data_IF_481228337788
#
_entry.id   IF_481228337788
#
_cell.length_a   1.000
_cell.length_b   1.000
_cell.length_c   1.000
_cell.angle_alpha   90.00
_cell.angle_beta   90.00
_cell.angle_gamma   90.00
#
_symmetry.space_group_name_H-M   'P 1'
#
loop_
_entity.id
_entity.type
_entity.pdbx_description
1 polymer ?
#
# COMPACT_ATOMS: atom_id res chain seq x y z
N UNK A 1 -14.55 10.25 -3.69
CA UNK A 1 -13.30 10.95 -4.31
C UNK A 1 -12.69 9.74 -3.35
N UNK A 2 -12.79 9.75 -1.75
CA UNK A 2 -11.64 9.47 -1.09
C UNK A 2 -12.03 7.93 -1.29
N UNK A 3 -12.97 7.15 -1.19
CA UNK A 3 -13.04 6.05 -1.03
C UNK A 3 -12.37 5.10 -2.86
N UNK A 4 -12.59 5.75 -3.55
CA UNK A 4 -11.94 5.41 -5.09
C UNK A 4 -10.05 5.46 -4.75
N UNK A 5 -9.97 6.41 -3.92
CA UNK A 5 -8.34 6.20 -3.82
C UNK A 5 -7.52 5.46 -2.88
N UNK A 6 -8.49 5.44 -2.00
CA UNK A 6 -8.37 3.82 -1.28
C UNK A 6 -8.29 2.54 -1.07
N UNK A 7 -9.59 2.43 -2.69
CA UNK A 7 -9.14 0.94 -2.95
C UNK A 7 -7.93 0.28 -3.54
N UNK A 8 -7.68 -0.67 -3.66
CA UNK A 8 -6.42 -1.80 -4.20
C UNK A 8 -6.85 -1.68 -5.52
N UNK A 9 -7.65 -1.61 -6.33
CA UNK A 9 -7.68 -1.39 -7.68
C UNK A 9 -7.11 0.23 -8.33
N UNK A 10 -7.60 0.98 -7.26
CA UNK A 10 -6.62 2.32 -7.53
C UNK A 10 -4.62 2.44 -7.67
N UNK A 11 -4.55 1.59 -6.49
CA UNK A 11 -3.12 1.03 -6.51
C UNK A 11 -2.71 -0.05 -7.73
N UNK A 12 -3.20 -0.95 -7.86
CA UNK A 12 -3.14 -1.69 -9.07
C UNK A 12 -3.28 -1.06 -10.17
N UNK A 13 -3.79 -0.04 -10.53
CA UNK A 13 -3.98 0.84 -11.48
C UNK A 13 -2.62 1.41 -12.12
N UNK A 14 -2.14 1.68 -10.88
CA UNK A 14 -0.84 2.30 -11.15
C UNK A 14 0.68 1.53 -11.66
N UNK A 15 0.33 0.28 -12.21
CA UNK A 15 1.28 -0.73 -11.97
C UNK A 15 2.38 -1.07 -11.02
N UNK A 16 3.52 -1.62 -11.75
CA UNK A 16 4.21 -2.26 -10.73
C UNK A 16 3.75 -3.18 -9.51
N UNK A 17 2.70 -4.07 -10.10
CA UNK A 17 2.56 -5.41 -8.94
C UNK A 17 3.62 -6.49 -9.24
N UNK A 18 3.50 -7.46 -8.30
CA UNK A 18 4.45 -8.31 -8.35
C UNK A 18 4.18 -9.06 -9.37
N UNK A 19 4.92 -9.81 -10.20
CA UNK A 19 4.71 -10.96 -11.13
C UNK A 19 3.97 -11.96 -11.12
N UNK A 20 2.82 -12.05 -12.13
CA UNK A 20 1.60 -13.19 -11.68
C UNK A 20 0.36 -11.97 -10.99
N UNK A 21 0.65 -10.80 -10.19
CA UNK A 21 -0.48 -10.41 -9.17
C UNK A 21 -1.28 -9.43 -10.28
N UNK A 22 -2.52 -8.98 -10.01
CA UNK A 22 -3.58 -9.20 -10.68
C UNK A 22 -4.83 -8.40 -9.58
N UNK A 23 -5.90 -7.14 -10.13
CA UNK A 23 -6.58 -6.70 -9.51
C UNK A 23 -7.51 -7.80 -10.53
N UNK A 24 -8.66 -8.06 -9.42
CA UNK A 24 -9.98 -9.05 -10.10
C UNK A 24 -11.57 -8.55 -9.55
N UNK A 25 -12.11 -8.53 -10.24
CA UNK A 25 -13.82 -8.38 -9.62
C UNK A 25 -14.96 -9.06 -9.56
N UNK A 26 -14.57 -10.44 -10.54
CA UNK A 26 -15.29 -11.64 -10.69
C UNK A 26 -15.04 -12.81 -9.81
N UNK A 27 -15.50 -14.02 -9.73
CA UNK A 27 -14.90 -15.20 -9.33
C UNK A 27 -14.29 -15.95 -9.58
N UNK A 28 -14.55 -15.99 -11.37
CA UNK A 28 -14.13 -16.48 -12.22
C UNK A 28 -12.78 -15.92 -12.61
N UNK A 29 -12.75 -14.81 -12.63
CA UNK A 29 -11.16 -14.25 -12.71
C UNK A 29 -10.21 -14.91 -11.43
N UNK A 30 -11.05 -14.36 -10.33
CA UNK A 30 -10.05 -14.73 -9.11
C UNK A 30 -9.62 -16.30 -9.09
N UNK A 31 -10.86 -17.45 -9.80
CA UNK A 31 -10.07 -18.54 -10.16
C UNK A 31 -8.78 -19.10 -10.96
N UNK A 32 -9.07 -18.09 -12.32
CA UNK A 32 -8.09 -18.53 -12.86
C UNK A 32 -6.98 -17.86 -12.60
N UNK A 33 -6.57 -16.77 -12.05
CA UNK A 33 -5.43 -16.18 -11.24
C UNK A 33 -4.80 -17.16 -10.28
N UNK A 34 -5.51 -18.12 -9.17
CA UNK A 34 -5.11 -18.48 -8.34
C UNK A 34 -5.00 -19.86 -8.98
N UNK A 35 -5.59 -20.59 -10.10
CA UNK A 35 -4.99 -22.00 -10.69
C UNK A 35 -3.81 -21.60 -12.00
N UNK A 36 -3.04 -20.21 -11.42
CA UNK A 36 -1.92 -19.69 -12.60
C UNK A 36 -1.31 -20.40 -11.99
N UNK A 37 0.32 -20.45 -12.74
CA UNK A 37 1.58 -20.87 -11.64
C UNK A 37 1.82 -19.44 -10.71
N UNK A 38 2.48 -19.83 -9.68
CA UNK A 38 2.73 -19.04 -8.43
C UNK A 38 4.16 -19.50 -8.22
N UNK A 39 5.13 -18.35 -8.35
CA UNK A 39 6.82 -18.45 -8.15
C UNK A 39 6.83 -18.97 -6.74
N UNK A 40 5.90 -18.41 -6.04
CA UNK A 40 6.07 -18.70 -4.33
C UNK A 40 5.20 -20.28 -4.09
N UNK A 41 4.98 -20.40 -4.84
CA UNK A 41 3.83 -21.60 -4.59
C UNK A 41 2.50 -21.32 -3.62
N UNK A 42 2.21 -20.11 -3.56
CA UNK A 42 1.14 -19.82 -2.56
C UNK A 42 0.89 -18.42 -3.13
N UNK A 43 -0.85 -17.81 -3.24
CA UNK A 43 -1.32 -16.18 -3.46
C UNK A 43 -1.98 -15.55 -1.93
N UNK A 44 -1.72 -14.58 -1.84
CA UNK A 44 -2.50 -13.74 -1.30
C UNK A 44 -3.40 -12.89 -1.86
N UNK A 45 -4.43 -13.24 -1.34
CA UNK A 45 -5.60 -12.11 -1.40
C UNK A 45 -6.07 -11.64 -0.97
N UNK A 46 -6.21 -9.76 -1.23
CA UNK A 46 -6.94 -8.79 -0.39
C UNK A 46 -7.70 -8.17 -0.45
N UNK A 47 -8.62 -7.73 0.04
CA UNK A 47 -10.06 -7.32 -0.28
C UNK A 47 -9.69 -5.57 -0.63
N UNK A 48 -10.71 -5.84 -1.47
CA UNK A 48 -10.38 -4.01 -2.10
C UNK A 48 -10.23 -3.02 -1.13
N UNK A 49 -10.96 -3.04 0.22
CA UNK A 49 -10.61 -2.47 1.43
C UNK A 49 -10.16 -3.43 2.43
N UNK A 50 -9.06 -3.27 2.94
CA UNK A 50 -8.37 -4.30 4.30
C UNK A 50 -7.89 -2.99 5.19
N UNK A 51 -8.03 -3.22 6.26
CA UNK A 51 -7.37 -2.50 7.35
C UNK A 51 -6.42 -3.41 8.45
N UNK A 52 -5.09 -2.88 8.80
CA UNK A 52 -4.21 -3.62 9.84
C UNK A 52 -4.61 -4.94 9.62
N UNK A 53 -3.71 -5.46 7.99
CA UNK A 53 -3.63 -6.84 7.83
C UNK A 53 -5.38 -8.22 7.47
N UNK A 54 -6.21 -7.26 8.13
CA UNK A 54 -7.71 -8.26 7.87
C UNK A 54 -8.13 -7.86 6.48
N UNK A 55 -8.92 -8.88 6.29
CA UNK A 55 -9.37 -8.97 4.85
C UNK A 55 -8.70 -9.69 3.73
N UNK A 56 -7.63 -10.30 4.35
CA UNK A 56 -6.92 -11.16 3.28
C UNK A 56 -6.76 -12.98 3.90
N UNK A 57 -6.65 -13.68 2.62
CA UNK A 57 -6.65 -15.08 2.71
C UNK A 57 -5.32 -15.44 2.16
N UNK A 58 -4.94 -16.48 2.41
CA UNK A 58 -3.87 -17.32 1.29
C UNK A 58 -4.18 -18.40 0.87
N UNK A 59 -3.94 -19.06 -0.33
CA UNK A 59 -4.55 -19.97 -1.28
C UNK A 59 -2.99 -20.78 -1.24
N UNK A 60 -3.29 -21.84 -1.56
CA UNK A 60 -2.11 -22.93 -2.35
C UNK A 60 -2.32 -21.96 -3.68
N UNK A 61 -1.64 -22.48 -4.39
CA UNK A 61 -1.50 -22.87 -5.73
C UNK A 61 -2.51 -24.28 -7.03
N UNK A 62 -2.95 -23.30 -7.50
CA UNK A 62 -4.30 -24.37 -8.13
C UNK A 62 -5.28 -25.32 -7.14
N UNK A 63 -5.42 -24.77 -5.57
CA UNK A 63 -6.49 -25.24 -4.93
C UNK A 63 -7.27 -24.04 -4.33
N UNK A 64 -8.42 -24.10 -4.22
CA UNK A 64 -9.28 -23.37 -3.64
C UNK A 64 -10.66 -24.63 -3.20
N UNK A 65 -10.50 -24.37 -1.48
CA UNK A 65 -11.66 -25.24 -1.09
C UNK A 65 -12.92 -24.41 -0.95
N UNK A 66 -14.22 -25.35 -0.54
CA UNK A 66 -15.49 -24.86 -0.15
C UNK A 66 -15.82 -23.50 0.12
N UNK A 67 -14.82 -23.48 1.45
CA UNK A 67 -14.61 -22.32 2.52
C UNK A 67 -13.92 -20.93 1.81
N UNK A 68 -12.91 -21.43 1.21
CA UNK A 68 -12.17 -20.36 -0.12
C UNK A 68 -12.94 -20.20 -0.76
N UNK A 69 -13.50 -20.92 -1.79
CA UNK A 69 -14.64 -20.17 -2.53
C UNK A 69 -15.39 -19.32 -2.22
N UNK A 70 -16.16 -19.43 -0.81
CA UNK A 70 -17.47 -18.78 -0.28
C UNK A 70 -16.73 -17.45 -0.40
N UNK A 71 -15.52 -17.15 0.41
CA UNK A 71 -14.70 -16.22 0.61
C UNK A 71 -14.91 -15.18 -0.25
N UNK A 72 -14.22 -15.55 -1.85
CA UNK A 72 -14.31 -15.17 -2.67
C UNK A 72 -15.38 -14.77 -3.31
N UNK A 73 -16.42 -15.60 -3.34
CA UNK A 73 -17.50 -15.17 -3.94
C UNK A 73 -18.12 -13.84 -3.18
N UNK A 74 -18.19 -13.35 -1.72
CA UNK A 74 -18.33 -11.89 -0.78
C UNK A 74 -17.15 -11.53 -1.30
N UNK A 75 -16.10 -11.24 -1.99
CA UNK A 75 -14.99 -10.78 -1.86
C UNK A 75 -15.21 -9.78 -3.06
N UNK A 76 -15.83 -10.75 -4.43
CA UNK A 76 -16.01 -10.29 -5.70
C UNK A 76 -17.79 -9.58 -5.54
N UNK A 77 -18.46 -9.81 -4.74
CA UNK A 77 -19.80 -9.14 -5.18
C UNK A 77 -19.78 -7.91 -5.31
N UNK A 78 -20.89 -7.12 -5.58
CA UNK A 78 -20.67 -5.94 -5.60
C UNK A 78 -20.88 -4.88 -4.73
N UNK A 79 -20.91 -5.62 -3.29
CA UNK A 79 -20.60 -5.08 -2.34
C UNK A 79 -19.02 -5.30 -1.21
N UNK A 80 -18.72 -6.12 -1.76
CA UNK A 80 -17.07 -6.85 -1.58
C UNK A 80 -15.68 -5.92 -2.37
N UNK A 81 -16.30 -5.23 -3.98
CA UNK A 81 -15.61 -4.59 -4.50
C UNK A 81 -14.11 -4.77 -5.57
N UNK A 82 -14.26 -6.34 -4.95
CA UNK A 82 -12.87 -7.10 -5.78
C UNK A 82 -11.69 -7.90 -4.65
N UNK A 83 -10.29 -7.78 -5.34
CA UNK A 83 -9.75 -8.55 -4.43
C UNK A 83 -8.22 -8.15 -5.72
N UNK A 84 -7.42 -7.82 -4.49
CA UNK A 84 -5.82 -7.72 -5.25
C UNK A 84 -5.33 -9.59 -4.78
N UNK A 85 -5.13 -10.20 -6.09
CA UNK A 85 -4.40 -10.98 -6.01
C UNK A 85 -3.08 -10.86 -6.01
N UNK A 86 -1.99 -11.22 -5.11
CA UNK A 86 -0.21 -11.49 -5.43
C UNK A 86 0.62 -12.52 -4.84
N UNK A 87 1.36 -12.65 -5.39
CA UNK A 87 2.52 -13.80 -4.83
C UNK A 87 2.41 -13.62 -3.06
N UNK A 88 2.41 -14.51 -2.49
CA UNK A 88 2.44 -14.93 -0.99
C UNK A 88 4.37 -14.67 -1.22
N UNK A 89 5.04 -13.36 -0.38
CA UNK A 89 6.22 -13.07 -0.60
C UNK A 89 6.77 -13.50 0.76
N UNK A 90 8.17 -14.03 0.90
CA UNK A 90 8.75 -14.18 2.39
C UNK A 90 9.10 -12.33 2.69
N UNK A 91 8.88 -11.93 3.38
CA UNK A 91 9.04 -10.76 3.44
C UNK A 91 10.02 -10.62 4.67
N UNK A 92 11.04 -9.68 4.64
CA UNK A 92 12.20 -9.78 5.19
C UNK A 92 12.24 -8.08 5.98
N UNK A 93 11.86 -7.28 5.67
CA UNK A 93 11.87 -5.98 5.76
C UNK A 93 10.63 -5.17 5.39
N UNK A 94 9.92 -4.16 6.13
CA UNK A 94 8.26 -4.02 5.34
C UNK A 94 8.63 -2.21 5.78
N UNK A 95 8.59 -1.32 4.85
CA UNK A 95 8.65 -0.11 4.53
C UNK A 95 8.21 0.90 4.19
N UNK A 96 7.67 2.32 4.55
CA UNK A 96 6.64 3.43 4.27
C UNK A 96 7.65 4.24 3.78
N UNK A 97 6.29 5.34 2.87
CA UNK A 97 7.46 6.68 2.87
C UNK A 97 5.87 7.23 2.54
N UNK A 98 6.01 8.34 3.29
CA UNK A 98 5.00 8.69 3.35
C UNK A 98 5.05 10.38 2.41
N UNK A 99 3.95 11.14 2.34
CA UNK A 99 3.98 12.65 1.57
C UNK A 99 2.39 13.52 1.89
N UNK A 100 2.62 14.71 1.57
CA UNK A 100 1.59 15.63 1.48
C UNK A 100 1.42 16.24 0.24
N UNK A 101 0.30 16.10 -0.52
CA UNK A 101 -0.02 16.90 -1.40
C UNK A 101 -1.24 17.90 -1.13
N UNK A 102 -0.81 18.89 -1.67
CA UNK A 102 -1.27 20.32 -0.91
C UNK A 102 -2.33 20.50 -2.48
N UNK A 103 -3.37 21.45 -2.36
CA UNK A 103 -4.56 21.82 -3.31
C UNK A 103 -4.23 22.11 -4.50
N UNK A 104 -2.95 22.92 -4.68
CA UNK A 104 -2.36 23.47 -5.42
C UNK A 104 -1.62 22.49 -6.26
N UNK A 105 -0.97 21.22 -5.74
CA UNK A 105 -0.16 19.94 -6.52
C UNK A 105 0.92 20.05 -5.95
N UNK A 106 1.07 20.87 -4.85
CA UNK A 106 2.75 20.93 -4.48
C UNK A 106 2.81 19.84 -3.64
N UNK A 107 3.84 19.03 -3.90
CA UNK A 107 4.35 17.91 -3.01
C UNK A 107 5.30 18.04 -2.22
N UNK A 108 5.15 17.38 -1.16
CA UNK A 108 6.00 17.47 0.03
C UNK A 108 6.30 15.80 0.11
N UNK A 109 7.25 15.55 0.20
CA UNK A 109 7.75 13.86 0.43
C UNK A 109 8.79 13.97 1.82
N UNK A 110 8.49 13.18 2.81
CA UNK A 110 9.10 12.65 4.02
C UNK A 110 10.55 11.76 3.53
N UNK A 111 11.08 11.44 4.54
CA UNK A 111 11.76 10.36 4.67
C UNK A 111 11.62 8.85 5.00
N UNK A 112 11.92 7.86 4.34
CA UNK A 112 11.87 6.78 4.37
C UNK A 112 11.59 5.69 6.00
N UNK A 113 10.05 5.34 6.45
CA UNK A 113 10.61 4.55 7.48
C UNK A 113 10.43 3.31 7.49
N UNK A 114 11.31 2.44 8.44
CA UNK A 114 10.98 1.01 8.87
C UNK A 114 9.61 0.77 9.33
N UNK A 115 9.07 -0.36 9.29
CA UNK A 115 7.58 -0.73 10.21
C UNK A 115 8.09 -1.61 10.65
N UNK A 116 8.06 -1.96 11.98
CA UNK A 116 7.47 -3.80 12.66
C UNK A 116 6.29 -4.15 12.95
N UNK A 117 6.30 -5.12 12.11
CA UNK A 117 5.06 -6.03 11.88
C UNK A 117 5.28 -7.39 12.42
N UNK A 118 4.15 -7.78 13.37
CA UNK A 118 3.94 -8.99 14.21
C UNK A 118 4.31 -10.02 12.68
N UNK A 119 4.12 -11.44 13.63
CA UNK A 119 3.78 -12.58 12.69
C UNK A 119 2.66 -12.81 12.29
N UNK A 120 1.87 -12.06 12.24
CA UNK A 120 0.25 -12.02 11.74
C UNK A 120 0.04 -11.38 10.60
N UNK A 121 1.40 -10.13 10.52
CA UNK A 121 1.57 -9.50 9.22
C UNK A 121 0.74 -7.74 9.85
N UNK A 122 0.35 -7.64 11.25
CA UNK A 122 -0.33 -6.54 11.98
C UNK A 122 0.92 -5.83 11.76
N UNK A 123 0.84 -4.42 11.96
CA UNK A 123 1.58 -3.33 12.48
C UNK A 123 1.70 -3.22 14.07
N UNK A 124 2.82 -2.63 14.32
CA UNK A 124 3.30 -2.88 15.72
C UNK A 124 3.97 -1.26 16.10
N UNK A 125 4.96 -0.93 15.11
CA UNK A 125 5.53 0.01 15.21
C UNK A 125 5.86 0.96 14.45
N UNK A 126 6.84 2.23 14.28
CA UNK A 126 7.21 3.08 13.04
C UNK A 126 8.26 3.75 13.38
N UNK A 127 9.15 3.55 12.84
CA UNK A 127 10.21 4.24 13.05
C UNK A 127 11.14 4.53 11.87
N UNK A 128 12.13 5.90 11.83
CA UNK A 128 12.83 6.80 10.49
C UNK A 128 13.74 5.36 10.33
N UNK A 129 14.32 4.78 9.11
CA UNK A 129 14.75 3.92 8.21
C UNK A 129 16.16 4.69 8.76
N UNK A 130 17.26 3.45 9.29
CA UNK A 130 18.44 4.10 9.03
C UNK A 130 19.64 4.31 7.84
N UNK A 131 20.46 4.73 7.65
CA UNK A 131 20.80 4.99 6.44
C UNK A 131 21.68 3.55 5.88
N UNK A 132 21.81 2.20 6.07
CA UNK A 132 22.34 1.02 5.92
C UNK A 132 20.91 0.27 5.95
N UNK A 133 19.97 0.44 5.90
CA UNK A 133 18.84 -0.29 5.65
C UNK A 133 18.02 -0.35 4.88
N UNK A 134 18.13 0.90 3.29
CA UNK A 134 17.79 0.85 2.31
C UNK A 134 19.06 0.99 1.40
N UNK A 135 19.25 0.35 0.30
CA UNK A 135 20.13 0.61 -1.03
C UNK A 135 19.88 1.72 -0.91
N UNK A 136 20.84 2.66 -1.70
CA UNK A 136 20.43 3.77 -2.33
C UNK A 136 19.56 3.51 -3.84
N UNK A 137 19.59 2.95 -4.47
CA UNK A 137 18.74 2.40 -6.06
C UNK A 137 17.31 1.98 -5.01
N UNK A 138 16.80 1.13 -4.25
CA UNK A 138 15.91 1.61 -3.41
C UNK A 138 15.27 2.82 -2.45
N UNK A 139 16.17 3.42 -2.08
CA UNK A 139 15.72 4.88 -1.81
C UNK A 139 14.89 5.64 -3.09
N UNK A 140 15.66 5.63 -4.17
CA UNK A 140 14.85 6.56 -5.49
C UNK A 140 14.18 5.79 -5.90
N UNK A 141 13.99 4.56 -5.76
CA UNK A 141 12.75 3.83 -6.59
C UNK A 141 11.41 4.29 -5.72
N UNK A 142 11.53 4.23 -3.72
CA UNK A 142 10.57 4.90 -3.41
C UNK A 142 10.26 6.23 -3.67
N UNK A 143 11.48 7.18 -3.97
CA UNK A 143 10.57 8.41 -4.10
C UNK A 143 10.57 8.29 -5.19
N UNK A 144 10.73 8.10 -6.60
CA UNK A 144 10.01 7.97 -7.52
C UNK A 144 8.25 7.32 -7.98
N UNK A 145 8.14 5.84 -6.82
CA UNK A 145 7.00 5.75 -6.95
C UNK A 145 6.15 6.90 -5.88
N UNK A 146 6.43 7.84 -5.07
CA UNK A 146 5.89 8.67 -4.21
C UNK A 146 5.13 9.59 -4.94
N UNK A 147 6.04 10.23 -6.04
CA UNK A 147 5.82 10.37 -7.24
C UNK A 147 4.68 10.82 -7.71
N UNK A 148 5.08 8.78 -8.42
CA UNK A 148 4.11 8.42 -9.44
C UNK A 148 2.66 8.13 -8.38
N UNK A 149 2.42 7.89 -7.40
CA UNK A 149 1.47 7.74 -6.57
C UNK A 149 1.06 9.31 -6.47
N UNK A 150 1.40 10.55 -6.14
CA UNK A 150 1.13 11.92 -5.93
C UNK A 150 0.48 12.25 -7.24
N UNK A 151 0.88 11.96 -8.33
CA UNK A 151 0.04 12.44 -9.77
C UNK A 151 -0.95 11.70 -10.07
N UNK A 152 -1.02 10.67 -9.49
CA UNK A 152 -2.24 9.81 -9.90
C UNK A 152 -3.53 10.74 -8.87
N UNK A 153 -2.98 10.83 -7.60
CA UNK A 153 -3.82 10.92 -6.35
C UNK A 153 -4.43 12.19 -7.12
N UNK A 154 -3.84 13.48 -7.74
CA UNK A 154 -3.77 15.01 -7.77
C UNK A 154 -4.73 14.57 -8.87
N UNK A 155 -4.72 13.75 -9.96
CA UNK A 155 -5.45 13.09 -11.15
C UNK A 155 -7.21 12.89 -10.62
N UNK A 156 -6.96 12.00 -9.75
CA UNK A 156 -8.43 11.65 -8.76
C UNK A 156 -8.72 13.13 -8.15
N UNK A 157 -8.34 14.30 -7.93
CA UNK A 157 -8.69 15.25 -7.47
C UNK A 157 -8.71 15.16 -5.45
N UNK A 158 -7.50 14.20 -5.54
CA UNK A 158 -7.45 14.34 -4.18
C UNK A 158 -5.81 14.93 -3.71
N UNK A 159 -5.97 15.61 -2.56
CA UNK A 159 -5.21 16.44 -1.74
C UNK A 159 -5.10 15.49 -0.23
N UNK A 160 -3.98 16.15 0.21
CA UNK A 160 -3.71 16.00 1.54
C UNK A 160 -2.72 14.70 1.78
N UNK A 161 -2.62 14.09 3.46
CA UNK A 161 -1.72 13.42 3.39
C UNK A 161 -1.83 11.85 2.80
N UNK A 162 -0.63 11.21 2.37
CA UNK A 162 -0.39 9.91 1.94
C UNK A 162 0.70 8.94 2.30
N UNK A 163 0.67 7.86 2.07
CA UNK A 163 1.82 7.06 1.91
C UNK A 163 1.57 5.89 1.23
N UNK A 164 3.15 5.41 0.74
CA UNK A 164 3.27 3.86 0.29
C UNK A 164 3.80 3.09 0.85
N UNK A 165 3.44 2.15 0.73
CA UNK A 165 4.24 0.97 1.42
C UNK A 165 5.15 -0.19 0.69
N UNK A 166 6.00 -0.16 0.94
CA UNK A 166 7.10 -1.29 0.27
C UNK A 166 7.41 -2.60 1.38
N UNK A 167 8.24 -2.98 0.19
CA UNK A 167 8.85 -4.21 0.97
C UNK A 167 9.85 -5.35 0.71
N UNK A 168 10.89 -5.51 1.63
CA UNK A 168 11.86 -6.94 0.30
C UNK A 168 11.21 -8.13 0.98
N UNK A 169 11.55 -9.31 -0.17
CA UNK A 169 11.71 -10.51 -0.08
C UNK A 169 12.61 -11.11 -0.55
N UNK A 170 12.39 -12.51 0.50
CA UNK A 170 13.25 -13.53 -0.40
C UNK A 170 12.56 -14.31 -1.54
N UNK A 171 13.24 -14.75 -2.47
CA UNK A 171 12.74 -15.46 -3.38
C UNK A 171 12.40 -17.02 -3.21
N UNK A 172 12.24 -17.80 -3.45
CA UNK A 172 12.15 -19.67 -3.38
C UNK A 172 13.87 -20.01 -3.70
N UNK A 173 14.80 -19.11 -4.13
CA UNK A 173 15.85 -19.37 -4.72
C UNK A 173 17.21 -18.76 -4.11
N UNK A 174 16.59 -17.69 -2.90
CA UNK A 174 17.13 -17.36 -1.76
C UNK A 174 17.62 -15.61 -2.44
N UNK A 175 17.47 -15.43 -3.27
CA UNK A 175 17.17 -13.92 -4.16
C UNK A 175 16.72 -12.84 -3.01
N UNK A 176 17.09 -11.84 -2.64
CA UNK A 176 16.85 -10.57 -2.31
C UNK A 176 16.18 -9.42 -3.43
N UNK A 177 14.88 -8.94 -3.19
CA UNK A 177 14.04 -8.89 -4.26
C UNK A 177 13.43 -7.75 -3.55
N UNK A 178 13.50 -6.25 -3.77
CA UNK A 178 12.90 -4.74 -3.39
C UNK A 178 11.09 -4.71 -4.21
N UNK A 179 10.13 -4.50 -3.38
CA UNK A 179 8.70 -4.28 -4.02
C UNK A 179 8.54 -2.67 -3.86
N UNK A 180 9.04 -2.16 -4.70
CA UNK A 180 8.87 -0.36 -4.13
C UNK A 180 7.83 0.37 -3.86
N UNK A 181 6.59 -0.13 -3.96
CA UNK A 181 5.02 0.45 -3.75
C UNK A 181 4.20 -0.90 -4.10
N UNK A 182 3.45 -1.33 -2.88
CA UNK A 182 2.99 -2.49 -2.29
C UNK A 182 1.06 -2.10 -2.32
N UNK A 183 1.12 -0.80 -1.89
CA UNK A 183 -0.04 -0.35 -1.54
C UNK A 183 0.22 0.95 -1.68
N UNK A 184 -0.92 1.70 -1.67
CA UNK A 184 -1.10 3.37 -1.30
C UNK A 184 -2.20 3.73 -0.24
N UNK A 185 -2.11 4.43 0.36
CA UNK A 185 -3.08 4.82 1.45
C UNK A 185 -3.24 6.46 1.40
N UNK A 186 -4.44 6.88 0.91
CA UNK A 186 -4.50 8.54 0.89
C UNK A 186 -5.36 8.76 2.14
N UNK A 187 -4.39 8.62 3.33
CA UNK A 187 -5.02 9.20 4.27
C UNK A 187 -4.10 9.35 5.33
N UNK A 188 -3.95 9.97 6.72
CA UNK A 188 -3.01 9.73 7.57
C UNK A 188 -2.78 8.67 7.98
N UNK A 189 -1.19 7.79 7.56
CA UNK A 189 -1.20 6.62 8.17
C UNK A 189 -0.23 6.77 9.58
N UNK A 190 -0.46 5.67 10.41
CA UNK A 190 0.27 5.32 11.98
C UNK A 190 1.30 5.95 11.39
N UNK A 191 2.48 5.95 10.75
CA UNK A 191 3.97 6.26 10.68
C UNK A 191 3.62 7.81 9.68
N UNK A 192 2.89 8.28 9.86
CA UNK A 192 2.90 9.46 8.86
C UNK A 192 3.62 10.70 9.80
N UNK A 193 3.44 10.60 10.55
CA UNK A 193 3.76 12.00 11.28
C UNK A 193 5.67 11.49 11.40
N UNK A 194 5.96 10.54 11.95
CA UNK A 194 7.38 9.69 11.63
C UNK A 194 8.48 10.29 10.57
N UNK A 195 7.88 9.63 9.64
CA UNK A 195 8.06 9.80 8.31
C UNK A 195 8.36 11.55 7.59
N UNK A 196 7.14 12.28 8.16
CA UNK A 196 7.15 13.61 7.74
C UNK A 196 8.11 14.40 8.43
N UNK A 197 8.09 13.71 9.91
CA UNK A 197 9.23 14.75 10.70
C UNK A 197 9.09 16.12 10.40
N UNK A 198 10.03 17.20 10.52
CA UNK A 198 9.74 18.88 10.69
C UNK A 198 8.86 19.23 9.71
N UNK A 199 8.95 18.00 8.20
CA UNK A 199 8.22 19.32 7.20
C UNK A 199 6.86 18.58 7.20
N UNK A 200 6.60 18.73 7.64
CA UNK A 200 4.87 18.63 8.34
C UNK A 200 3.81 19.83 7.78
N UNK A 201 3.50 19.70 6.68
CA UNK A 201 3.01 20.99 6.00
C UNK A 201 1.36 21.28 6.47
N UNK A 202 0.77 20.32 7.23
CA UNK A 202 -0.77 20.14 8.09
C UNK A 202 -0.43 21.10 9.14
N UNK A 203 1.12 21.26 9.82
CA UNK A 203 1.58 22.26 11.06
C UNK A 203 1.86 23.69 10.91
N UNK A 204 2.00 23.53 9.57
CA UNK A 204 2.81 24.83 9.11
C UNK A 204 1.69 25.95 8.55
N UNK A 205 0.54 25.48 8.20
CA UNK A 205 -0.91 25.78 8.03
C UNK A 205 -1.33 26.40 9.15
N UNK A 206 -1.79 25.73 10.24
CA UNK A 206 -2.40 25.66 11.39
C UNK A 206 -1.55 27.29 11.95
N UNK A 207 -0.04 27.25 11.87
CA UNK A 207 0.61 28.30 12.64
C UNK A 207 0.37 29.74 11.93
N UNK A 208 0.31 29.45 10.24
CA UNK A 208 0.36 30.70 9.12
C UNK A 208 -0.99 31.46 9.06
N UNK A 209 -2.36 30.76 9.67
CA UNK A 209 -3.46 31.03 9.47
C UNK A 209 -3.96 32.13 11.32
N UNK A 210 -3.70 33.50 10.80
CA UNK A 210 -4.46 34.27 11.95
C UNK A 210 -5.74 33.74 12.77
N UNK A 211 -6.36 33.29 13.81
CA UNK A 211 -7.02 33.29 14.43
C UNK A 211 -8.00 34.53 14.01
N UNK A 212 -8.75 34.08 12.88
CA UNK A 212 -9.84 34.82 12.49
C UNK A 212 -11.08 34.39 13.29
N UNK A 213 -10.73 34.41 15.00
CA UNK A 213 -12.23 34.79 15.48
C UNK A 213 -13.02 35.87 15.49
N UNK A 214 -14.05 35.82 15.74
CA UNK A 214 -15.07 36.69 15.90
C UNK A 214 -14.53 37.75 17.07
N UNK A 215 -14.14 39.27 16.79
CA UNK A 215 -13.86 40.29 18.31
C UNK A 215 -15.51 40.57 18.30
N UNK A 216 -15.81 40.35 19.47
CA UNK A 216 -16.80 40.74 20.51
C UNK A 216 -16.73 42.12 20.88
#
# INVERSE_FOLDING_TARGET
>A
MLRAVNDRAFHASLGLGLPGAAFVRTLDEALAVLAARCSTGRWLAKRAFGFAGRGRRVFAAGTVDAAGRAWLVRATSAAGGGLEIEPLCDRTADFAMHGFLGTGGALTVGEPTSQVIDKAGAWQATRRARADELEPAERDARRHEAHLAAEALQVAGYFGPFGIDAFRWRSPGGDLHFHARCDVNARYTMGWAVGMGPARPDLLRAVSEPATGPRV
#
